data_IF_970413868732
#
_entry.id   IF_970413868732
#
_cell.length_a   1.000
_cell.length_b   1.000
_cell.length_c   1.000
_cell.angle_alpha   90.00
_cell.angle_beta   90.00
_cell.angle_gamma   90.00
#
_symmetry.space_group_name_H-M   'P 1'
#
loop_
_entity.id
_entity.type
_entity.pdbx_description
1 polymer ?
#
# COMPACT_ATOMS: atom_id res chain seq x y z
N UNK A 1 -4.86 -0.47 -35.04
CA UNK A 1 -5.28 0.59 -34.54
C UNK A 1 -6.22 -0.57 -33.08
N UNK A 2 -5.44 -0.93 -32.31
CA UNK A 2 -6.25 -1.72 -30.99
C UNK A 2 -5.45 -1.41 -29.58
N UNK A 3 -4.78 -0.56 -29.41
CA UNK A 3 -4.46 -0.06 -28.40
C UNK A 3 -5.71 0.82 -27.14
N UNK A 4 -6.87 1.25 -28.01
CA UNK A 4 -8.18 1.81 -27.63
C UNK A 4 -9.15 1.31 -26.48
N UNK A 5 -9.25 -0.29 -26.97
CA UNK A 5 -10.17 -1.02 -26.35
C UNK A 5 -10.10 -1.14 -24.72
N UNK A 6 -9.08 -1.60 -24.56
CA UNK A 6 -8.15 -2.05 -23.43
C UNK A 6 -8.50 -0.33 -22.14
N UNK A 7 -7.87 0.06 -22.66
CA UNK A 7 -8.05 1.93 -21.81
C UNK A 7 -9.24 1.84 -21.55
N UNK A 8 -10.26 1.76 -22.66
CA UNK A 8 -12.21 1.77 -21.78
C UNK A 8 -12.09 0.90 -21.03
N UNK A 9 -12.27 -0.19 -21.03
CA UNK A 9 -12.27 -1.57 -20.36
C UNK A 9 -11.64 -1.47 -18.93
N UNK A 10 -10.22 -0.84 -18.65
CA UNK A 10 -10.06 0.00 -17.42
C UNK A 10 -10.69 0.81 -16.66
N UNK A 11 -11.34 2.10 -17.59
CA UNK A 11 -11.82 2.79 -16.97
C UNK A 11 -13.26 2.48 -16.48
N UNK A 12 -13.79 1.61 -17.39
CA UNK A 12 -15.53 1.24 -16.97
C UNK A 12 -15.31 0.47 -15.43
N UNK A 13 -13.66 -0.24 -15.43
CA UNK A 13 -13.76 -1.11 -14.41
C UNK A 13 -13.42 -0.27 -13.10
N UNK A 14 -12.70 0.38 -13.42
CA UNK A 14 -12.22 1.77 -12.35
C UNK A 14 -13.75 2.22 -11.89
N UNK A 15 -14.97 2.60 -12.96
CA UNK A 15 -16.03 3.32 -12.40
C UNK A 15 -16.76 2.21 -11.82
N UNK A 16 -16.75 0.88 -11.95
CA UNK A 16 -17.34 0.36 -11.53
C UNK A 16 -17.12 0.07 -9.71
N UNK A 17 -15.48 0.02 -9.92
CA UNK A 17 -15.60 -0.65 -8.55
C UNK A 17 -15.49 0.77 -7.61
N UNK A 18 -15.17 1.98 -8.07
CA UNK A 18 -15.47 3.26 -7.08
C UNK A 18 -17.37 2.88 -6.84
N UNK A 19 -18.05 2.90 -7.60
CA UNK A 19 -19.76 2.93 -7.67
C UNK A 19 -19.74 1.80 -6.32
N UNK A 20 -18.92 0.63 -6.46
CA UNK A 20 -19.35 -0.55 -5.66
C UNK A 20 -18.45 0.33 -4.16
N UNK A 21 -17.67 0.81 -4.11
CA UNK A 21 -16.99 1.23 -2.74
C UNK A 21 -18.11 2.50 -2.03
N UNK A 22 -19.12 3.04 -3.12
CA UNK A 22 -19.90 3.85 -2.44
C UNK A 22 -19.72 5.52 -2.09
N UNK A 23 -20.65 6.53 -1.25
CA UNK A 23 -19.79 7.23 -0.77
C UNK A 23 -18.53 6.93 0.18
N UNK A 24 -18.09 5.82 0.78
CA UNK A 24 -17.33 5.36 1.77
C UNK A 24 -16.06 5.59 1.14
N UNK A 25 -15.17 6.65 1.11
CA UNK A 25 -13.71 6.91 1.25
C UNK A 25 -13.58 6.08 1.85
N UNK A 26 -12.79 4.90 1.43
CA UNK A 26 -11.59 3.70 2.01
C UNK A 26 -11.08 5.00 3.30
N UNK A 27 -11.61 5.04 4.28
CA UNK A 27 -10.76 5.51 5.29
C UNK A 27 -9.59 4.91 5.53
N UNK A 28 -9.02 5.88 4.57
CA UNK A 28 -7.33 5.55 5.00
C UNK A 28 -6.85 5.63 6.58
N UNK A 29 -6.86 4.54 7.48
CA UNK A 29 -6.63 5.43 8.85
C UNK A 29 -5.08 5.31 8.98
N UNK A 30 -4.84 6.33 9.61
CA UNK A 30 -3.34 6.57 10.25
C UNK A 30 -3.27 5.86 11.57
N UNK A 31 -1.67 5.84 12.46
CA UNK A 31 -1.71 5.48 14.00
C UNK A 31 -2.09 6.32 14.46
N UNK A 32 -2.11 7.80 14.12
CA UNK A 32 -3.38 9.21 14.94
C UNK A 32 -4.51 8.92 14.97
N UNK A 33 -5.58 8.10 13.84
CA UNK A 33 -6.60 7.88 13.98
C UNK A 33 -6.92 7.06 15.28
N UNK A 34 -8.15 7.45 15.87
CA UNK A 34 -8.18 6.18 17.39
C UNK A 34 -8.87 4.61 16.82
N UNK A 35 -9.91 4.83 15.80
CA UNK A 35 -9.71 3.45 15.51
C UNK A 35 -8.62 2.49 14.62
N UNK A 36 -8.05 3.39 14.23
CA UNK A 36 -6.99 2.49 13.95
C UNK A 36 -6.30 1.72 14.31
N UNK A 37 -6.08 1.41 15.47
CA UNK A 37 -5.72 0.09 16.13
C UNK A 37 -6.50 -0.89 16.79
N UNK A 38 -7.95 -0.34 16.53
CA UNK A 38 -8.76 -1.73 16.95
C UNK A 38 -9.15 -2.50 15.40
N UNK A 39 -8.85 -1.72 14.22
CA UNK A 39 -9.23 -2.07 13.29
C UNK A 39 -8.18 -2.89 12.55
N UNK A 40 -6.82 -2.68 12.86
CA UNK A 40 -5.64 -3.24 12.48
C UNK A 40 -6.12 -4.33 13.46
N UNK A 41 -6.22 -4.70 14.81
CA UNK A 41 -6.38 -5.83 15.33
C UNK A 41 -7.44 -6.84 14.61
N UNK A 42 -8.86 -6.34 14.31
CA UNK A 42 -9.63 -6.92 13.95
C UNK A 42 -9.58 -7.45 12.47
N UNK A 43 -9.58 -6.65 11.70
CA UNK A 43 -9.29 -6.76 9.99
C UNK A 43 -8.30 -7.33 9.53
N UNK A 44 -6.89 -6.70 9.99
CA UNK A 44 -5.58 -7.02 9.87
C UNK A 44 -4.55 -7.47 10.65
N UNK A 45 -5.17 -8.71 11.21
CA UNK A 45 -4.87 -9.50 12.43
C UNK A 45 -3.62 -10.10 11.95
N UNK A 46 -3.37 -10.62 10.58
CA UNK A 46 -2.17 -11.13 9.60
C UNK A 46 -0.90 -9.53 8.93
N UNK A 47 -1.22 -8.83 9.59
CA UNK A 47 -0.34 -7.47 9.23
C UNK A 47 0.37 -7.53 10.47
N UNK A 48 1.75 -7.49 10.36
CA UNK A 48 2.46 -6.99 11.29
C UNK A 48 3.77 -6.23 10.83
N UNK A 49 3.66 -4.99 11.59
CA UNK A 49 4.91 -3.99 11.56
C UNK A 49 5.54 -4.42 12.06
N UNK A 50 7.25 -4.59 11.70
CA UNK A 50 8.44 -4.08 12.45
C UNK A 50 9.11 -3.10 11.69
N UNK A 51 9.07 -2.37 13.20
CA UNK A 51 10.53 -1.12 13.15
C UNK A 51 11.47 -0.99 12.94
N UNK A 52 12.04 -0.24 12.14
CA UNK A 52 13.49 -0.31 11.40
C UNK A 52 14.79 -0.38 12.99
N UNK A 53 14.05 -0.16 14.13
CA UNK A 53 15.01 -0.20 15.55
C UNK A 53 15.18 -2.03 15.72
N UNK A 54 14.22 -2.67 15.40
CA UNK A 54 14.24 -3.98 15.38
C UNK A 54 14.80 -4.88 14.65
N UNK A 55 15.46 -4.20 13.83
CA UNK A 55 16.70 -4.60 12.71
C UNK A 55 17.83 -3.77 12.64
N UNK A 56 19.10 -4.84 12.58
CA UNK A 56 20.23 -4.85 13.01
C UNK A 56 21.15 -3.89 11.86
N UNK A 57 21.72 -2.21 12.26
CA UNK A 57 21.94 -1.29 11.60
C UNK A 57 23.18 -2.06 10.28
N UNK A 58 23.86 -2.84 10.34
CA UNK A 58 24.43 -3.04 9.21
C UNK A 58 23.63 -3.82 8.09
N UNK A 59 22.49 -4.28 8.61
CA UNK A 59 21.60 -5.09 7.36
C UNK A 59 21.28 -3.79 7.03
N UNK A 60 20.35 -2.13 7.83
CA UNK A 60 20.48 -1.28 6.85
C UNK A 60 21.08 -0.41 5.89
N UNK A 61 22.79 -0.74 6.28
CA UNK A 61 23.17 0.18 5.58
C UNK A 61 23.73 -0.92 4.11
N UNK A 62 23.53 -2.28 4.31
CA UNK A 62 23.71 -2.98 3.33
C UNK A 62 22.68 -3.40 2.05
N UNK A 63 21.34 -3.32 2.54
CA UNK A 63 20.47 -3.24 1.61
C UNK A 63 20.36 -1.93 1.05
N UNK A 64 20.65 -0.59 1.77
CA UNK A 64 20.43 0.90 1.17
C UNK A 64 22.00 0.37 0.46
N UNK A 65 22.59 0.28 0.40
CA UNK A 65 23.60 0.37 -0.82
C UNK A 65 23.25 -0.62 -1.81
N UNK A 66 23.23 -1.75 -1.83
CA UNK A 66 22.40 -2.50 -2.57
C UNK A 66 21.25 -2.16 -3.24
N UNK A 67 20.14 -1.82 -2.70
CA UNK A 67 19.59 -0.62 -3.28
C UNK A 67 19.85 0.57 -4.22
N UNK A 68 20.57 0.97 -3.67
CA UNK A 68 21.32 2.16 -4.55
C UNK A 68 22.26 1.21 -6.11
N UNK A 69 22.97 0.48 -5.81
CA UNK A 69 23.45 -0.26 -7.05
C UNK A 69 22.42 -0.66 -8.37
N UNK A 70 21.77 -1.19 -7.23
CA UNK A 70 20.29 -1.76 -8.59
C UNK A 70 19.64 -0.43 -9.04
N UNK A 71 19.39 0.61 -8.28
CA UNK A 71 18.54 1.76 -9.31
C UNK A 71 19.57 2.20 -9.74
N UNK A 72 20.66 2.59 -9.88
CA UNK A 72 21.32 3.53 -10.67
C UNK A 72 21.12 4.85 -10.19
N UNK A 73 21.39 5.24 -8.87
CA UNK A 73 21.44 6.44 -8.41
C UNK A 73 22.67 6.78 -7.98
#
# INVERSE_FOLDING_TARGET
MKRRAGEREKELKKKKLLEELGEGKLPYLTPADADFHHLQKTRYSKLIFRKSDTVPEELHQMVHQLKKLLIGT
#
